data_IF_264421157629
#
_entry.id   IF_264421157629
#
_cell.length_a   1.000
_cell.length_b   1.000
_cell.length_c   1.000
_cell.angle_alpha   90.00
_cell.angle_beta   90.00
_cell.angle_gamma   90.00
#
_symmetry.space_group_name_H-M   'P 1'
#
loop_
_entity.id
_entity.type
_entity.pdbx_description
1 polymer ?
#
# COMPACT_ATOMS: atom_id res chain seq x y z
N UNK A 1 7.07 -7.31 46.04
CA UNK A 1 6.51 -8.46 45.35
C UNK A 1 7.74 -8.23 43.72
N UNK A 2 8.11 -8.86 42.90
CA UNK A 2 8.89 -9.20 41.75
C UNK A 2 7.31 -8.83 40.71
N UNK A 3 7.19 -8.73 40.16
CA UNK A 3 6.33 -8.14 38.67
C UNK A 3 6.13 -9.74 38.59
N UNK A 4 5.11 -10.62 38.86
CA UNK A 4 4.86 -12.20 38.43
C UNK A 4 4.21 -11.95 36.95
N UNK A 5 3.54 -10.49 36.04
CA UNK A 5 2.26 -10.47 35.42
C UNK A 5 2.72 -10.79 33.88
N UNK A 6 2.51 -12.12 33.47
CA UNK A 6 2.92 -12.24 31.91
C UNK A 6 1.97 -12.09 31.15
N UNK A 7 1.78 -10.83 30.33
CA UNK A 7 1.09 -10.84 29.12
C UNK A 7 1.14 -11.33 27.99
N UNK A 8 0.16 -12.25 27.22
CA UNK A 8 0.36 -12.48 25.97
C UNK A 8 -0.76 -11.46 24.98
N UNK A 9 -0.01 -10.73 23.88
CA UNK A 9 -0.97 -9.52 23.46
C UNK A 9 -0.95 -11.00 22.22
N UNK A 10 -2.37 -11.04 21.58
CA UNK A 10 -2.69 -11.59 20.82
C UNK A 10 -2.99 -10.89 19.69
N UNK A 11 -2.07 -10.56 18.25
CA UNK A 11 -2.24 -9.67 17.34
C UNK A 11 -3.70 -10.68 16.58
N UNK A 12 -4.70 -9.82 16.80
CA UNK A 12 -5.75 -9.79 15.94
C UNK A 12 -5.37 -9.06 14.65
N UNK A 13 -5.49 -9.33 13.30
CA UNK A 13 -5.77 -9.41 12.20
C UNK A 13 -5.88 -7.40 12.27
N UNK A 14 -5.51 -6.31 12.18
CA UNK A 14 -6.14 -4.61 12.62
C UNK A 14 -6.44 -4.90 11.16
N UNK A 15 -8.29 -4.29 11.22
CA UNK A 15 -9.05 -3.98 9.67
C UNK A 15 -8.09 -2.72 9.27
N UNK A 16 -7.48 -2.32 10.03
CA UNK A 16 -6.49 -0.97 9.51
C UNK A 16 -4.85 -1.31 9.07
N UNK A 17 -4.82 -2.63 8.75
CA UNK A 17 -3.41 -2.50 8.42
C UNK A 17 -3.55 -2.20 6.96
N UNK A 18 -2.65 -1.66 6.34
CA UNK A 18 -2.57 -1.59 5.30
C UNK A 18 -2.08 -2.93 4.28
N UNK A 19 -2.71 -3.71 3.93
CA UNK A 19 -2.43 -4.47 3.03
C UNK A 19 -2.53 -4.78 1.18
N UNK A 20 -2.69 -3.48 0.97
CA UNK A 20 -2.95 -2.58 0.19
C UNK A 20 -1.64 -2.78 -0.79
N UNK A 21 -0.52 -2.20 -0.34
CA UNK A 21 0.81 -2.31 -0.88
C UNK A 21 1.40 -3.67 -0.76
N UNK A 22 2.46 -4.03 -1.38
CA UNK A 22 3.59 -5.19 -0.72
C UNK A 22 4.71 -4.52 -0.43
N UNK A 23 5.52 -4.99 0.20
CA UNK A 23 6.47 -4.39 0.54
C UNK A 23 6.71 -5.17 2.38
N UNK A 24 7.89 -4.88 2.78
CA UNK A 24 8.36 -4.76 4.49
C UNK A 24 7.41 -3.78 4.92
N UNK A 25 6.86 -4.07 5.93
CA UNK A 25 6.07 -3.01 6.52
C UNK A 25 6.95 -2.70 7.80
N UNK A 26 6.98 -2.33 9.01
CA UNK A 26 7.38 -2.05 10.07
C UNK A 26 6.30 -1.49 11.03
N UNK A 27 5.74 -2.69 11.87
CA UNK A 27 4.91 -3.03 12.93
C UNK A 27 6.05 -1.64 14.25
N UNK A 28 5.77 -0.81 15.06
CA UNK A 28 5.90 -0.15 15.88
C UNK A 28 4.78 -0.70 16.98
N UNK A 29 5.53 -1.37 18.16
CA UNK A 29 5.03 -1.75 19.54
C UNK A 29 5.40 -0.57 20.32
N UNK A 30 4.09 -0.06 21.04
CA UNK A 30 4.48 1.20 21.85
C UNK A 30 3.50 0.85 23.52
N UNK A 31 4.44 0.37 24.20
CA UNK A 31 4.10 0.40 25.85
C UNK A 31 4.00 1.39 26.63
N UNK A 32 2.57 1.38 27.27
CA UNK A 32 2.97 3.01 28.50
C UNK A 32 2.46 1.79 29.43
N UNK A 33 2.74 3.34 30.60
CA UNK A 33 2.17 2.46 31.77
C UNK A 33 1.58 3.98 32.16
N UNK A 34 0.38 3.89 32.78
CA UNK A 34 -0.50 5.10 32.88
C UNK A 34 -0.73 5.63 34.47
N UNK A 35 0.03 4.96 35.14
CA UNK A 35 -0.34 5.15 36.26
C UNK A 35 0.99 5.30 37.10
N UNK A 36 2.32 5.59 36.89
CA UNK A 36 3.78 5.22 37.41
C UNK A 36 3.66 6.85 38.55
N UNK A 37 3.71 6.40 39.39
CA UNK A 37 3.97 7.30 40.38
C UNK A 37 5.57 8.41 40.43
N UNK A 38 6.48 7.73 39.88
CA UNK A 38 7.91 8.11 39.91
C UNK A 38 7.81 9.42 38.81
N UNK A 39 7.11 9.47 37.86
CA UNK A 39 6.79 10.66 36.68
C UNK A 39 5.51 11.32 37.55
N UNK A 40 5.59 11.51 38.48
CA UNK A 40 4.49 12.25 39.13
C UNK A 40 5.38 13.91 39.75
N UNK A 41 5.25 15.02 39.07
CA UNK A 41 6.08 16.17 39.54
C UNK A 41 5.11 17.23 40.27
N UNK A 42 5.65 17.44 41.67
CA UNK A 42 4.77 17.93 42.74
C UNK A 42 5.55 19.36 42.35
N UNK A 43 4.26 20.23 41.61
CA UNK A 43 4.45 21.88 41.23
C UNK A 43 4.61 22.85 42.33
N UNK A 44 4.08 22.23 43.74
CA UNK A 44 3.97 23.41 44.85
C UNK A 44 5.91 22.76 45.70
N UNK A 45 6.47 22.17 45.12
CA UNK A 45 8.00 21.94 45.59
C UNK A 45 9.09 22.74 44.76
N UNK A 46 8.11 23.10 43.88
CA UNK A 46 9.06 23.89 42.61
C UNK A 46 8.74 25.46 42.86
N UNK A 47 7.33 25.75 43.47
CA UNK A 47 7.13 26.76 43.46
C UNK A 47 6.35 27.45 42.06
N UNK A 48 5.65 26.14 40.99
CA UNK A 48 5.25 27.18 40.09
C UNK A 48 3.97 26.35 39.54
N UNK A 49 3.13 26.43 40.74
CA UNK A 49 1.66 25.86 40.09
C UNK A 49 1.17 24.99 41.75
N UNK A 50 -0.04 24.66 41.56
CA UNK A 50 -0.57 24.31 42.61
C UNK A 50 -0.96 22.51 42.18
N UNK A 51 -0.48 21.73 42.56
CA UNK A 51 -1.00 20.19 42.67
C UNK A 51 0.60 19.45 42.12
N UNK A 52 0.32 18.20 41.62
CA UNK A 52 1.10 17.24 41.11
C UNK A 52 0.28 17.45 40.11
N UNK A 53 1.54 16.73 39.50
CA UNK A 53 0.82 16.85 38.06
C UNK A 53 1.47 15.70 37.34
N UNK A 54 0.76 14.22 36.79
CA UNK A 54 0.66 13.21 36.74
C UNK A 54 1.42 13.09 35.00
N UNK A 55 3.02 13.06 34.66
CA UNK A 55 3.29 12.71 33.31
C UNK A 55 3.11 10.86 33.08
N UNK A 56 2.34 10.85 31.70
CA UNK A 56 2.71 9.48 31.53
C UNK A 56 3.86 8.87 31.53
N UNK A 57 4.21 7.55 32.06
CA UNK A 57 5.49 7.01 31.93
C UNK A 57 5.99 6.13 30.96
N UNK A 58 7.30 6.04 30.28
CA UNK A 58 8.30 6.12 28.89
C UNK A 58 8.44 4.64 29.29
N UNK A 59 8.06 3.82 28.89
CA UNK A 59 9.14 2.80 28.60
C UNK A 59 10.84 2.35 28.55
N UNK A 60 11.16 2.40 30.34
CA UNK A 60 12.79 2.48 29.94
C UNK A 60 13.39 1.10 29.08
N UNK A 61 12.69 0.26 28.24
CA UNK A 61 13.66 -0.54 27.19
C UNK A 61 13.33 -0.16 25.93
N UNK A 62 14.29 -0.82 25.14
CA UNK A 62 13.86 -0.47 23.40
C UNK A 62 13.08 -1.60 23.15
N UNK A 63 12.15 -1.09 22.37
CA UNK A 63 10.93 -0.95 21.98
C UNK A 63 11.39 -1.99 20.75
N UNK A 64 10.80 -3.37 20.17
CA UNK A 64 11.58 -4.79 19.18
C UNK A 64 10.49 -3.61 18.25
N UNK A 65 11.49 -4.23 17.20
CA UNK A 65 10.76 -3.63 15.69
C UNK A 65 10.17 -4.89 15.28
N UNK A 66 8.57 -5.25 15.05
CA UNK A 66 8.23 -6.27 14.71
C UNK A 66 8.13 -5.76 12.93
N UNK A 67 8.77 -6.59 12.07
CA UNK A 67 8.76 -6.75 10.64
C UNK A 67 7.78 -7.51 10.45
N UNK A 68 6.78 -7.37 9.08
CA UNK A 68 5.95 -7.52 8.42
C UNK A 68 5.96 -7.69 7.24
N UNK A 69 5.98 -8.89 6.24
CA UNK A 69 5.76 -8.97 5.26
C UNK A 69 4.10 -9.12 3.98
N UNK A 70 4.16 -8.03 3.23
CA UNK A 70 2.76 -8.83 2.53
C UNK A 70 3.55 -9.48 1.06
N UNK A 71 2.99 -10.49 1.43
CA UNK A 71 3.42 -10.96 -0.21
C UNK A 71 2.62 -10.98 -1.13
N UNK A 72 3.02 -11.58 -2.19
CA UNK A 72 1.96 -11.66 -3.58
C UNK A 72 0.54 -11.77 -3.21
N UNK A 73 -0.69 -11.37 -3.98
CA UNK A 73 -1.90 -11.53 -2.99
C UNK A 73 -2.21 -12.61 -3.99
N UNK A 74 -3.38 -13.19 -3.43
CA UNK A 74 -4.86 -14.16 -3.76
C UNK A 74 -5.08 -13.27 -5.01
N UNK A 75 -4.77 -13.81 -6.36
CA UNK A 75 -5.52 -13.40 -7.35
C UNK A 75 -7.04 -12.68 -7.39
N UNK A 76 -7.40 -12.68 -6.49
CA UNK A 76 -8.67 -11.71 -5.83
C UNK A 76 -8.38 -10.65 -5.33
N UNK A 77 -7.37 -10.80 -4.04
CA UNK A 77 -6.60 -9.48 -4.07
C UNK A 77 -5.31 -8.44 -5.01
N UNK A 78 -5.01 -9.65 -6.34
CA UNK A 78 -3.98 -8.93 -6.98
C UNK A 78 -5.52 -7.96 -7.87
N UNK A 79 -6.51 -8.35 -8.55
CA UNK A 79 -7.68 -7.90 -9.00
C UNK A 79 -7.94 -6.41 -8.31
N UNK A 80 -7.69 -5.89 -6.97
CA UNK A 80 -8.11 -4.76 -6.56
C UNK A 80 -7.02 -3.94 -6.50
N UNK A 81 -5.63 -4.42 -6.13
CA UNK A 81 -4.61 -3.69 -5.40
C UNK A 81 -3.76 -3.76 -6.86
N UNK A 82 -3.66 -4.44 -7.96
CA UNK A 82 -2.58 -4.62 -8.77
C UNK A 82 -1.95 -3.53 -9.50
N UNK A 83 -3.10 -2.98 -9.72
CA UNK A 83 -2.40 -1.77 -10.51
C UNK A 83 -1.56 -0.45 -9.99
N UNK A 84 -0.52 0.30 -9.65
CA UNK A 84 0.18 1.27 -9.50
C UNK A 84 0.09 2.56 -9.95
N UNK A 85 0.92 2.69 -10.91
CA UNK A 85 1.13 3.59 -11.60
C UNK A 85 0.55 3.95 -13.11
N UNK A 86 -0.46 4.85 -13.53
CA UNK A 86 -0.76 6.20 -13.03
C UNK A 86 -2.18 5.54 -11.93
N UNK A 87 -2.41 7.10 -10.57
CA UNK A 87 -2.95 6.57 -9.72
C UNK A 87 -4.64 7.37 -10.50
N UNK A 88 -5.30 7.34 -9.64
CA UNK A 88 -6.91 8.30 -10.03
C UNK A 88 -6.57 9.68 -9.74
N UNK A 89 -5.62 10.49 -9.20
CA UNK A 89 -4.93 11.75 -9.08
C UNK A 89 -4.39 11.85 -10.55
N UNK A 90 -3.27 11.21 -10.93
CA UNK A 90 -2.32 11.44 -11.50
C UNK A 90 -2.91 12.15 -12.84
N UNK A 91 -2.43 13.35 -12.98
CA UNK A 91 -2.42 14.01 -14.18
C UNK A 91 -1.52 13.99 -15.75
N UNK A 92 -1.66 13.22 -16.70
CA UNK A 92 -0.71 13.36 -17.65
C UNK A 92 -0.31 14.23 -18.45
N UNK A 93 0.57 14.69 -18.70
CA UNK A 93 0.51 15.74 -19.27
C UNK A 93 1.85 15.17 -20.89
N UNK A 94 1.81 16.04 -21.95
CA UNK A 94 2.76 15.72 -23.18
C UNK A 94 4.15 15.91 -22.64
N UNK A 95 4.79 16.26 -21.88
CA UNK A 95 5.73 16.73 -21.58
C UNK A 95 6.53 15.54 -19.92
N UNK A 96 6.03 14.77 -20.84
CA UNK A 96 6.36 13.93 -19.24
C UNK A 96 5.74 12.30 -19.86
N UNK A 97 7.09 11.13 -19.63
CA UNK A 97 6.96 9.99 -20.24
C UNK A 97 5.45 8.96 -19.36
N UNK A 98 4.56 8.87 -19.85
CA UNK A 98 3.67 8.09 -19.45
C UNK A 98 4.12 6.32 -18.96
N UNK A 99 4.00 6.03 -17.30
CA UNK A 99 4.37 4.75 -17.08
C UNK A 99 3.25 4.16 -16.46
N UNK A 100 2.80 3.03 -16.82
CA UNK A 100 2.28 2.31 -16.54
C UNK A 100 2.43 1.05 -16.07
N UNK A 101 2.56 1.05 -14.35
CA UNK A 101 3.17 0.06 -13.69
C UNK A 101 2.27 -0.91 -12.82
N UNK A 102 2.40 -2.35 -12.52
CA UNK A 102 1.44 -2.96 -11.67
C UNK A 102 2.35 -3.66 -10.72
N UNK A 103 1.42 -4.53 -9.67
CA UNK A 103 1.89 -5.26 -8.62
C UNK A 103 2.31 -7.14 -9.94
N UNK A 104 3.42 -7.46 -9.67
CA UNK A 104 3.77 -8.84 -9.97
C UNK A 104 2.36 -9.77 -9.74
N UNK A 105 1.91 -10.75 -10.36
CA UNK A 105 1.12 -12.19 -9.38
C UNK A 105 1.87 -13.38 -9.95
N UNK A 106 1.91 -13.83 -8.59
CA UNK A 106 2.52 -15.26 -9.32
C UNK A 106 2.01 -16.30 -10.14
N UNK A 107 2.73 -16.66 -10.18
CA UNK A 107 2.45 -17.51 -12.12
C UNK A 107 1.76 -17.42 -13.03
N UNK A 108 1.55 -16.33 -13.26
CA UNK A 108 1.51 -15.16 -14.56
C UNK A 108 2.68 -15.85 -15.09
N UNK A 109 2.46 -16.19 -16.78
CA UNK A 109 3.39 -16.45 -17.58
C UNK A 109 3.58 -15.10 -18.23
N UNK A 110 2.75 -14.67 -18.89
CA UNK A 110 3.10 -12.93 -19.04
C UNK A 110 1.44 -11.83 -18.88
N UNK A 111 1.77 -10.71 -19.17
CA UNK A 111 0.69 -9.60 -18.97
C UNK A 111 -0.12 -8.98 -19.97
N UNK A 112 -1.10 -8.86 -20.08
CA UNK A 112 -1.70 -7.44 -21.06
C UNK A 112 -1.94 -6.64 -20.29
N UNK A 113 -1.77 -5.06 -21.07
CA UNK A 113 -1.89 -3.69 -20.88
C UNK A 113 -2.83 -3.67 -21.46
N UNK A 114 -4.41 -2.64 -20.88
CA UNK A 114 -5.43 -2.43 -21.82
C UNK A 114 -5.41 -1.12 -21.24
N UNK A 115 -6.02 -0.59 -22.62
CA UNK A 115 -6.48 1.16 -22.45
C UNK A 115 -7.70 1.04 -23.16
N UNK A 116 -8.41 1.75 -22.37
CA UNK A 116 -10.18 1.42 -22.45
C UNK A 116 -10.76 3.25 -22.55
N UNK A 117 -11.53 3.12 -23.99
CA UNK A 117 -12.28 4.57 -23.21
C UNK A 117 -13.84 4.43 -22.94
N UNK A 118 -14.39 3.28 -22.56
CA UNK A 118 -15.43 2.34 -22.41
C UNK A 118 -14.86 1.41 -21.61
N UNK A 119 -16.38 0.66 -20.73
CA UNK A 119 -16.15 -0.90 -19.73
C UNK A 119 -15.58 -1.80 -20.58
N UNK A 120 -15.61 -1.90 -21.82
CA UNK A 120 -15.44 -3.39 -22.51
C UNK A 120 -14.62 -3.41 -23.66
N UNK A 121 -14.03 -2.56 -24.50
CA UNK A 121 -13.34 -2.85 -25.86
C UNK A 121 -12.07 -1.49 -25.26
N UNK A 122 -10.51 -2.31 -25.38
CA UNK A 122 -10.01 -1.76 -25.23
C UNK A 122 -9.00 -0.98 -26.64
N UNK A 123 -8.90 -0.06 -26.87
CA UNK A 123 -8.38 1.33 -27.90
C UNK A 123 -6.95 0.68 -27.90
N UNK A 124 -6.50 0.19 -27.00
CA UNK A 124 -4.95 -0.08 -27.04
C UNK A 124 -4.48 -0.85 -25.87
N UNK A 125 -3.79 -1.53 -26.84
CA UNK A 125 -3.01 -3.36 -25.52
C UNK A 125 -1.26 -2.90 -26.01
N UNK A 126 -0.91 -3.51 -24.93
CA UNK A 126 0.55 -4.16 -25.22
C UNK A 126 0.56 -5.50 -24.29
N UNK A 127 1.20 -6.56 -25.09
CA UNK A 127 1.96 -7.46 -24.01
C UNK A 127 3.41 -7.54 -23.73
N UNK A 128 3.29 -7.70 -22.65
CA UNK A 128 4.58 -7.90 -22.06
C UNK A 128 5.13 -9.45 -21.30
N UNK A 129 5.95 -9.75 -21.17
CA UNK A 129 6.47 -10.98 -20.04
C UNK A 129 6.35 -11.08 -19.18
N UNK A 130 6.04 -11.90 -17.88
CA UNK A 130 5.91 -11.56 -16.72
C UNK A 130 7.01 -10.91 -15.94
N UNK A 131 8.04 -11.14 -16.70
CA UNK A 131 9.17 -10.40 -15.85
C UNK A 131 9.23 -8.93 -15.86
N UNK A 132 8.37 -8.20 -16.60
CA UNK A 132 8.20 -7.09 -16.93
C UNK A 132 6.23 -6.64 -16.35
N UNK A 133 6.96 -5.72 -14.89
CA UNK A 133 5.60 -5.55 -14.33
C UNK A 133 5.30 -4.02 -14.80
N UNK A 134 6.20 -3.30 -15.55
CA UNK A 134 6.20 -1.60 -15.91
C UNK A 134 6.20 -1.54 -17.44
N UNK A 135 5.20 -0.76 -17.95
CA UNK A 135 5.23 -0.53 -19.25
C UNK A 135 5.61 0.88 -19.91
N UNK A 136 6.42 1.59 -20.69
CA UNK A 136 6.41 3.14 -20.94
C UNK A 136 5.76 2.97 -22.28
N UNK A 137 4.68 4.39 -22.23
CA UNK A 137 3.57 4.84 -23.36
C UNK A 137 4.55 5.08 -23.94
N UNK A 138 4.91 5.12 -25.94
CA UNK A 138 4.93 5.72 -26.53
C UNK A 138 4.95 6.91 -26.68
N UNK A 139 5.56 8.49 -27.23
CA UNK A 139 5.87 9.65 -26.95
C UNK A 139 4.58 10.20 -27.17
N UNK A 140 3.92 9.84 -28.25
CA UNK A 140 2.81 9.85 -28.82
C UNK A 140 1.31 9.65 -27.93
N UNK A 141 1.49 9.07 -27.17
CA UNK A 141 0.32 8.62 -26.33
C UNK A 141 -0.45 9.59 -25.79
N UNK A 142 0.03 11.09 -25.09
CA UNK A 142 -0.51 11.97 -24.51
C UNK A 142 -1.24 12.90 -25.85
N UNK A 143 -0.48 12.74 -26.50
CA UNK A 143 -1.12 13.58 -27.96
C UNK A 143 -1.92 12.83 -28.98
N UNK A 144 -2.36 11.55 -28.70
CA UNK A 144 -3.30 10.58 -29.56
C UNK A 144 -4.64 10.57 -28.21
N UNK A 145 -4.40 10.59 -27.26
CA UNK A 145 -5.51 10.22 -25.94
C UNK A 145 -6.26 10.68 -25.80
N UNK A 146 -4.75 12.30 -25.26
CA UNK A 146 -5.26 13.19 -24.11
C UNK A 146 -6.60 14.14 -24.38
N UNK A 147 -7.02 13.89 -23.61
CA UNK A 147 -8.87 14.87 -23.58
C UNK A 147 -9.60 14.08 -23.62
N UNK A 148 -9.12 12.72 -23.67
CA UNK A 148 -10.46 11.32 -23.69
C UNK A 148 -10.41 10.77 -22.18
N UNK A 149 -11.91 9.72 -22.15
CA UNK A 149 -12.09 9.62 -20.51
C UNK A 149 -11.09 8.52 -20.60
N UNK A 150 -10.13 8.09 -20.50
CA UNK A 150 -9.29 6.81 -20.94
C UNK A 150 -9.28 5.82 -18.99
N UNK A 151 -9.51 4.50 -19.07
CA UNK A 151 -9.15 3.77 -18.60
C UNK A 151 -8.11 2.82 -18.27
N UNK A 152 -7.90 2.26 -17.60
CA UNK A 152 -6.57 1.11 -18.04
C UNK A 152 -7.20 0.24 -16.86
N UNK A 153 -6.07 -1.42 -17.56
CA UNK A 153 -5.91 -2.44 -16.55
C UNK A 153 -5.50 -3.08 -17.14
N UNK A 154 -5.31 -4.33 -16.40
CA UNK A 154 -3.99 -5.14 -16.54
C UNK A 154 -4.62 -6.52 -16.77
N UNK A 155 -4.54 -7.24 -17.81
CA UNK A 155 -4.88 -8.72 -17.45
C UNK A 155 -3.66 -9.78 -17.28
N UNK A 156 -3.11 -10.72 -16.38
CA UNK A 156 -2.60 -11.83 -16.16
C UNK A 156 -3.09 -12.81 -16.85
N UNK A 157 -2.00 -13.82 -17.82
CA UNK A 157 -2.68 -15.00 -18.21
C UNK A 157 -1.52 -16.08 -17.62
N UNK A 158 -2.40 -17.37 -18.05
CA UNK A 158 -1.02 -18.46 -17.19
C UNK A 158 -0.81 -19.28 -18.97
N UNK A 159 0.61 -20.44 -18.63
CA UNK A 159 1.44 -20.61 -19.78
C UNK A 159 0.57 -20.99 -21.02
N UNK A 160 -0.67 -21.72 -20.66
CA UNK A 160 -1.81 -21.78 -22.26
C UNK A 160 -2.29 -20.55 -22.41
N UNK A 161 -2.13 -19.38 -22.32
CA UNK A 161 -2.93 -18.30 -22.88
C UNK A 161 -4.26 -18.14 -22.28
N UNK A 162 -4.62 -18.60 -21.11
CA UNK A 162 -5.76 -18.13 -20.40
C UNK A 162 -5.85 -17.28 -19.41
N UNK A 163 -7.08 -16.51 -19.28
CA UNK A 163 -7.07 -15.24 -18.44
C UNK A 163 -6.90 -15.61 -16.97
N UNK A 164 -5.94 -15.67 -16.51
CA UNK A 164 -6.00 -16.15 -14.75
C UNK A 164 -5.97 -15.53 -13.89
N UNK A 165 -6.03 -13.75 -13.87
CA UNK A 165 -7.15 -12.99 -13.57
C UNK A 165 -7.13 -11.45 -14.10
N UNK A 166 -7.60 -10.37 -13.85
CA UNK A 166 -7.80 -9.25 -14.20
C UNK A 166 -7.75 -8.27 -13.12
N UNK A 167 -7.58 -6.90 -13.44
CA UNK A 167 -7.41 -5.63 -12.30
C UNK A 167 -8.71 -5.38 -12.60
N UNK A 168 -9.20 -4.99 -11.50
CA UNK A 168 -10.29 -3.47 -11.50
C UNK A 168 -9.45 -2.50 -12.81
N UNK A 169 -10.74 -1.69 -13.31
CA UNK A 169 -10.43 -0.80 -14.15
C UNK A 169 -9.96 0.48 -13.57
N UNK A 170 -9.01 1.02 -13.52
CA UNK A 170 -9.11 2.58 -13.33
C UNK A 170 -8.94 3.71 -14.21
N UNK A 171 -8.98 4.36 -13.80
CA UNK A 171 -9.17 6.24 -14.56
C UNK A 171 -8.06 6.33 -14.99
N UNK A 172 -7.53 7.25 -15.90
CA UNK A 172 -6.65 8.12 -15.96
C UNK A 172 -7.26 9.28 -16.05
N UNK A 173 -6.34 10.30 -15.63
CA UNK A 173 -6.42 11.63 -15.43
C UNK A 173 -5.64 12.74 -16.71
N UNK A 174 -6.11 13.77 -17.46
CA UNK A 174 -5.09 14.26 -18.34
C UNK A 174 -5.05 15.38 -17.93
#
# INVERSE_FOLDING_TARGET
MPPTGKFTLKLERPEKMPLSAEGQYLLLLRIEAVDDKEADSNLQVLGVGNGTVHSGAIAGFPLPTLKFFVGGGNAKVWEKTGLLTPNETTILTANQPVIFSWRELPEAAMYRLEILESAEEPIFSAILPSTQNVYRAPSWFVEKFGGKNLRWRVAAFDEKGNIKSQTIVRKIGF
#
